data_IF_340287149388
#
_entry.id   IF_340287149388
#
_cell.length_a   1.000
_cell.length_b   1.000
_cell.length_c   1.000
_cell.angle_alpha   90.00
_cell.angle_beta   90.00
_cell.angle_gamma   90.00
#
_symmetry.space_group_name_H-M   'P 1'
#
loop_
_entity.id
_entity.type
_entity.pdbx_description
1 polymer ?
#
# COMPACT_ATOMS: atom_id res chain seq x y z
N UNK A 1 25.69 11.61 17.29
CA UNK A 1 25.75 11.77 15.95
C UNK A 1 26.95 11.96 15.22
N UNK A 2 28.14 12.40 15.96
CA UNK A 2 29.73 12.15 15.42
C UNK A 2 30.00 11.20 14.56
N UNK A 3 29.30 10.42 14.02
CA UNK A 3 29.39 9.07 13.68
C UNK A 3 28.39 8.76 12.86
N UNK A 4 27.37 9.53 13.16
CA UNK A 4 25.81 9.08 12.34
C UNK A 4 25.90 10.46 11.01
N UNK A 5 26.66 11.29 10.96
CA UNK A 5 26.90 12.23 9.26
C UNK A 5 26.29 13.68 10.31
N UNK A 6 26.75 14.76 9.38
CA UNK A 6 26.91 15.74 9.82
C UNK A 6 24.71 16.46 10.26
N UNK A 7 24.91 17.44 10.23
CA UNK A 7 23.47 17.74 10.50
C UNK A 7 23.17 18.22 9.42
N UNK A 8 21.63 18.31 9.25
CA UNK A 8 20.87 18.49 7.85
C UNK A 8 21.22 19.70 7.21
N UNK A 9 21.76 20.35 6.37
CA UNK A 9 21.87 21.52 5.53
C UNK A 9 20.76 22.36 5.97
N UNK A 10 20.89 24.07 6.28
CA UNK A 10 20.33 24.76 6.29
C UNK A 10 19.23 25.14 5.63
N UNK A 11 19.35 25.08 4.34
CA UNK A 11 18.36 25.09 2.91
C UNK A 11 17.29 23.85 3.23
N UNK A 12 17.67 22.93 3.70
CA UNK A 12 16.79 21.44 4.08
C UNK A 12 16.39 21.63 4.91
N UNK A 13 16.92 22.45 5.60
CA UNK A 13 15.94 22.22 6.76
C UNK A 13 14.74 23.76 6.70
N UNK A 14 15.22 24.57 6.29
CA UNK A 14 13.46 25.70 5.77
C UNK A 14 12.52 25.06 4.60
N UNK A 15 13.23 24.16 3.68
CA UNK A 15 12.39 23.14 2.84
C UNK A 15 11.74 22.35 3.52
N UNK A 16 12.04 21.76 4.80
CA UNK A 16 11.40 20.81 5.75
C UNK A 16 10.46 21.74 6.18
N UNK A 17 10.62 22.64 6.90
CA UNK A 17 10.03 23.33 7.45
C UNK A 17 8.18 23.98 6.85
N UNK A 18 8.68 24.59 5.76
CA UNK A 18 7.89 24.99 4.42
C UNK A 18 7.12 23.61 4.56
N UNK A 19 7.54 22.72 3.97
CA UNK A 19 6.39 21.60 3.71
C UNK A 19 6.26 20.71 5.01
N UNK A 20 6.32 21.28 5.99
CA UNK A 20 5.27 20.75 7.50
C UNK A 20 4.77 21.73 7.52
N UNK A 21 4.61 22.83 7.85
CA UNK A 21 3.35 23.74 7.18
C UNK A 21 2.63 23.99 6.73
N UNK A 22 2.77 23.42 5.54
CA UNK A 22 1.82 22.83 3.98
C UNK A 22 0.96 21.65 4.72
N UNK A 23 -0.28 22.27 4.93
CA UNK A 23 -1.51 21.14 5.59
C UNK A 23 -2.19 20.64 4.24
N UNK A 24 -2.18 21.78 3.37
CA UNK A 24 -3.21 21.78 2.13
C UNK A 24 -3.27 20.41 1.52
N UNK A 25 -2.00 20.26 0.66
CA UNK A 25 -1.40 19.24 0.13
C UNK A 25 -1.87 17.84 1.32
N UNK A 26 -1.53 17.97 2.16
CA UNK A 26 -1.92 16.36 2.96
C UNK A 26 -3.11 16.43 3.34
N UNK A 27 -4.26 17.07 3.45
CA UNK A 27 -5.33 17.12 3.16
C UNK A 27 -6.29 16.51 1.49
N UNK A 28 -5.25 17.19 0.42
CA UNK A 28 -5.73 16.52 -0.84
C UNK A 28 -5.49 15.60 -1.01
N UNK A 29 -4.10 14.78 -0.87
CA UNK A 29 -4.09 13.42 -0.76
C UNK A 29 -4.97 12.60 0.44
N UNK A 30 -5.11 13.08 1.37
CA UNK A 30 -6.24 12.25 2.18
C UNK A 30 -7.24 12.02 1.50
N UNK A 31 -7.64 13.03 0.84
CA UNK A 31 -9.00 13.00 0.22
C UNK A 31 -8.66 12.21 -1.12
N UNK A 32 -7.71 11.39 -1.67
CA UNK A 32 -7.53 11.06 -2.35
C UNK A 32 -7.54 9.57 -2.27
N UNK A 33 -6.82 9.50 -1.10
CA UNK A 33 -6.49 8.23 -0.75
C UNK A 33 -7.98 7.35 0.09
N UNK A 34 -9.04 7.99 0.61
CA UNK A 34 -10.26 7.92 1.16
C UNK A 34 -10.75 7.52 -0.03
N UNK A 35 -10.93 8.65 -1.41
CA UNK A 35 -11.74 7.87 -2.77
C UNK A 35 -11.63 6.47 -3.12
N UNK A 36 -9.80 6.02 -2.92
CA UNK A 36 -9.76 5.20 -3.81
C UNK A 36 -9.50 4.22 -2.71
N UNK A 37 -9.54 3.94 -1.31
CA UNK A 37 -10.02 3.06 -0.39
C UNK A 37 -11.35 2.55 -0.78
N UNK A 38 -12.27 3.74 -0.75
CA UNK A 38 -13.88 3.30 -0.76
C UNK A 38 -14.21 2.64 -2.36
N UNK A 39 -13.60 2.74 -3.02
CA UNK A 39 -13.70 2.50 -4.66
C UNK A 39 -13.63 1.06 -4.36
N UNK A 40 -12.23 0.79 -3.82
CA UNK A 40 -12.18 -0.90 -3.80
C UNK A 40 -12.51 -1.90 -3.16
N UNK A 41 -13.10 -0.94 -2.12
CA UNK A 41 -14.06 -1.82 -0.60
C UNK A 41 -15.45 -1.77 -1.05
N UNK A 42 -16.10 -1.16 -1.88
CA UNK A 42 -16.84 -1.11 -3.04
C UNK A 42 -17.25 -2.10 -3.73
N UNK A 43 -16.19 -2.09 -4.62
CA UNK A 43 -16.18 -3.07 -5.97
C UNK A 43 -15.24 -4.50 -5.81
N UNK A 44 -14.93 -4.81 -4.88
CA UNK A 44 -13.79 -5.88 -4.24
C UNK A 44 -14.25 -6.68 -3.18
N UNK A 45 -14.62 -5.76 -2.14
CA UNK A 45 -14.88 -5.97 -0.67
C UNK A 45 -15.98 -7.52 -0.71
N UNK A 46 -16.64 -7.53 -1.89
CA UNK A 46 -17.22 -9.32 -1.55
C UNK A 46 -16.71 -10.14 -1.79
N UNK A 47 -15.58 -10.01 -2.64
CA UNK A 47 -14.52 -10.99 -3.30
C UNK A 47 -13.38 -11.06 -2.40
N UNK A 48 -12.78 -10.19 -1.92
CA UNK A 48 -11.49 -10.44 -1.14
C UNK A 48 -11.95 -9.92 0.37
N UNK A 49 -11.47 -10.72 1.18
CA UNK A 49 -11.40 -9.89 3.05
C UNK A 49 -11.06 -8.66 2.81
N UNK A 50 -10.89 -7.96 2.60
CA UNK A 50 -10.59 -6.04 2.39
C UNK A 50 -10.69 -5.88 3.57
N UNK A 51 -10.05 -5.34 4.43
CA UNK A 51 -9.83 -4.59 5.71
C UNK A 51 -9.36 -2.84 5.74
N UNK A 52 -10.32 -2.08 5.39
CA UNK A 52 -10.03 -0.75 5.65
C UNK A 52 -8.77 -0.26 6.75
N UNK A 53 -7.69 0.18 6.44
CA UNK A 53 -6.99 0.50 7.49
C UNK A 53 -7.32 1.95 8.28
N UNK A 54 -6.70 2.00 9.34
CA UNK A 54 -7.13 3.17 9.78
C UNK A 54 -6.39 4.67 9.03
N UNK A 55 -5.13 3.86 8.61
CA UNK A 55 -4.59 4.82 8.09
C UNK A 55 -3.21 4.38 7.27
N UNK A 56 -2.66 5.13 6.41
CA UNK A 56 -1.76 4.61 5.17
C UNK A 56 -2.13 4.60 3.63
N UNK A 57 -1.41 3.79 2.79
CA UNK A 57 -1.99 3.76 1.53
C UNK A 57 -2.00 2.46 0.94
N UNK A 58 -2.29 1.35 1.51
CA UNK A 58 -2.19 0.00 1.22
C UNK A 58 -3.07 -0.66 2.30
N UNK A 59 -3.86 -2.09 1.51
CA UNK A 59 -4.12 -2.77 2.06
C UNK A 59 -3.33 -4.20 2.34
N UNK A 60 -3.48 -4.33 3.96
CA UNK A 60 -2.64 -5.79 3.94
C UNK A 60 -3.86 -6.27 4.04
N UNK A 61 -3.57 -7.55 2.88
CA UNK A 61 -4.53 -8.69 2.37
C UNK A 61 -3.75 -9.99 2.71
N UNK A 62 -4.76 -10.68 3.43
CA UNK A 62 -4.96 -11.92 4.25
C UNK A 62 -5.18 -12.95 3.07
N UNK A 63 -4.45 -14.25 2.63
CA UNK A 63 -4.26 -15.00 1.17
C UNK A 63 -4.37 -16.51 1.83
N UNK A 64 -4.30 -17.63 0.92
CA UNK A 64 -4.20 -18.67 1.35
C UNK A 64 -2.34 -19.13 1.18
N UNK A 65 -1.57 -18.64 0.37
CA UNK A 65 -0.63 -18.46 0.45
C UNK A 65 0.15 -17.06 -0.43
N UNK A 66 1.00 -16.24 0.13
CA UNK A 66 1.10 -14.92 -0.44
C UNK A 66 2.10 -14.90 -2.03
N UNK A 67 3.04 -15.77 -2.01
CA UNK A 67 3.65 -15.77 -3.36
C UNK A 67 2.83 -16.48 -4.19
N UNK A 68 2.21 -17.15 -3.93
CA UNK A 68 1.33 -18.05 -4.80
C UNK A 68 0.66 -16.89 -5.72
N UNK A 69 -0.03 -16.77 -4.97
CA UNK A 69 -0.92 -15.23 -5.10
C UNK A 69 -0.50 -14.00 -5.81
N UNK A 70 0.67 -13.58 -5.40
CA UNK A 70 1.26 -12.55 -6.14
C UNK A 70 1.85 -12.87 -7.47
N UNK A 71 2.30 -13.81 -7.61
CA UNK A 71 2.60 -14.77 -8.96
C UNK A 71 1.12 -14.52 -9.93
N UNK A 72 0.23 -15.23 -9.08
CA UNK A 72 -0.81 -15.62 -10.13
C UNK A 72 -1.54 -13.85 -10.58
N UNK A 73 -1.38 -12.93 -9.77
CA UNK A 73 -1.99 -11.46 -10.08
C UNK A 73 -1.01 -11.04 -10.89
N UNK A 74 0.25 -10.97 -11.00
CA UNK A 74 1.02 -10.48 -11.98
C UNK A 74 0.91 -11.21 -13.26
N UNK A 75 0.54 -12.71 -13.32
CA UNK A 75 0.83 -13.62 -14.23
C UNK A 75 -0.61 -13.10 -15.61
N UNK A 76 -1.72 -13.30 -14.54
CA UNK A 76 -2.98 -13.25 -14.80
C UNK A 76 -4.54 -11.66 -15.00
N UNK A 77 -3.62 -10.77 -14.05
CA UNK A 77 -4.42 -9.59 -14.45
C UNK A 77 -2.51 -8.39 -14.25
N UNK A 78 -1.64 -8.85 -14.57
CA UNK A 78 -0.56 -7.82 -14.74
C UNK A 78 -0.91 -6.45 -13.32
N UNK A 79 -1.29 -7.16 -12.03
CA UNK A 79 -0.84 -6.27 -11.01
C UNK A 79 0.34 -6.97 -10.29
N UNK A 80 0.82 -6.00 -9.65
CA UNK A 80 1.99 -6.34 -9.03
C UNK A 80 1.62 -5.81 -7.38
N UNK A 81 1.93 -7.16 -6.38
CA UNK A 81 1.75 -6.89 -5.12
C UNK A 81 2.60 -7.43 -4.94
N UNK A 82 3.24 -7.17 -3.58
CA UNK A 82 4.42 -7.46 -2.74
C UNK A 82 3.71 -8.66 -1.66
N UNK A 83 4.48 -10.19 -1.98
CA UNK A 83 4.49 -10.97 -0.57
C UNK A 83 4.62 -10.50 1.08
N UNK A 84 3.97 -10.92 1.88
CA UNK A 84 4.28 -10.30 3.13
C UNK A 84 5.52 -10.52 3.82
N UNK A 85 5.81 -12.40 3.32
CA UNK A 85 6.66 -12.80 4.37
C UNK A 85 8.24 -11.97 3.61
N UNK A 86 8.42 -10.83 2.74
CA UNK A 86 9.29 -10.59 2.24
C UNK A 86 9.21 -9.21 3.21
N UNK A 87 8.61 -8.75 3.81
CA UNK A 87 8.16 -7.58 4.42
C UNK A 87 8.62 -7.69 5.60
N UNK A 88 8.92 -8.95 6.27
CA UNK A 88 9.02 -9.44 7.80
C UNK A 88 10.08 -10.46 8.21
N UNK A 89 10.56 -10.67 8.85
CA UNK A 89 11.19 -11.28 9.58
C UNK A 89 10.88 -13.19 10.34
N UNK A 90 11.24 -14.26 10.10
CA UNK A 90 11.09 -15.38 11.01
C UNK A 90 11.26 -14.97 12.54
N UNK A 91 10.21 -15.48 13.06
CA UNK A 91 10.44 -15.22 14.68
C UNK A 91 9.80 -16.44 15.37
N UNK A 92 10.22 -17.09 16.43
CA UNK A 92 10.04 -18.17 16.97
C UNK A 92 8.26 -18.39 16.90
N UNK A 93 7.73 -17.45 17.12
CA UNK A 93 5.83 -17.98 16.18
C UNK A 93 5.76 -17.63 14.92
N UNK A 94 6.35 -17.82 13.88
CA UNK A 94 6.38 -17.85 12.59
C UNK A 94 6.79 -16.39 12.06
N UNK A 95 6.54 -16.74 10.42
CA UNK A 95 6.91 -15.03 10.10
C UNK A 95 5.35 -14.16 9.91
N UNK A 96 4.96 -13.16 10.28
CA UNK A 96 3.81 -12.55 10.64
C UNK A 96 3.60 -12.02 9.34
N UNK A 97 4.19 -12.05 8.42
CA UNK A 97 3.86 -11.32 6.70
C UNK A 97 3.56 -12.67 6.21
N UNK A 98 3.73 -13.90 6.55
CA UNK A 98 3.37 -15.22 5.84
C UNK A 98 1.70 -14.89 5.41
N UNK A 99 1.42 -15.73 4.37
CA UNK A 99 -0.28 -15.58 3.91
C UNK A 99 -0.91 -14.27 4.01
N UNK A 100 0.24 -13.29 3.54
CA UNK A 100 -0.64 -11.74 3.33
C UNK A 100 0.03 -11.05 1.99
N UNK A 101 -0.59 -10.36 1.44
CA UNK A 101 0.09 -9.69 0.50
C UNK A 101 0.03 -7.93 0.65
N UNK A 102 0.43 -6.99 0.08
CA UNK A 102 0.65 -5.45 0.30
C UNK A 102 0.20 -5.07 -1.22
N UNK A 103 -1.32 -4.99 -0.96
CA UNK A 103 -1.90 -3.62 -2.26
C UNK A 103 -2.06 -2.80 -2.06
N UNK A 104 -0.90 -1.52 -2.78
CA UNK A 104 -0.35 -0.59 -2.13
C UNK A 104 -1.45 0.07 -3.47
N UNK A 105 -2.34 1.39 -2.64
CA UNK A 105 -3.09 2.24 -3.83
C UNK A 105 -2.14 3.51 -4.27
N UNK A 106 -1.10 3.53 -4.71
CA UNK A 106 -0.40 4.43 -5.17
C UNK A 106 -1.11 4.93 -6.49
N UNK A 107 -1.18 4.07 -7.61
CA UNK A 107 -1.83 4.68 -8.73
C UNK A 107 -2.67 5.54 -8.40
N UNK A 108 -3.18 6.19 -10.02
CA UNK A 108 -4.13 7.76 -10.07
C UNK A 108 -5.30 6.83 -9.86
N UNK A 109 -6.48 7.24 -9.54
CA UNK A 109 -8.09 6.89 -9.57
C UNK A 109 -8.23 5.73 -10.47
N UNK A 110 -7.91 6.35 -12.26
CA UNK A 110 -8.10 5.56 -13.20
C UNK A 110 -7.56 4.38 -13.42
N UNK A 111 -6.48 4.63 -13.23
CA UNK A 111 -5.67 2.89 -13.12
C UNK A 111 -6.23 1.87 -11.74
N UNK A 112 -6.46 2.89 -10.73
CA UNK A 112 -7.27 1.91 -9.59
C UNK A 112 -8.69 1.17 -10.29
N UNK A 113 -9.03 2.15 -10.67
CA UNK A 113 -10.64 1.40 -11.78
C UNK A 113 -10.26 0.09 -12.65
N UNK A 114 -9.29 0.31 -13.66
CA UNK A 114 -8.76 -0.99 -14.32
C UNK A 114 -8.22 -1.91 -13.36
N UNK A 115 -7.56 -1.82 -12.37
CA UNK A 115 -6.79 -3.09 -11.73
C UNK A 115 -7.82 -3.83 -11.16
N UNK A 116 -9.27 -2.55 -10.74
CA UNK A 116 -10.38 -3.68 -10.04
C UNK A 116 -10.99 -4.44 -10.82
N UNK A 117 -10.80 -4.28 -12.38
CA UNK A 117 -11.59 -4.43 -13.72
C UNK A 117 -10.97 -5.65 -13.69
N UNK A 118 -9.83 -5.82 -13.76
CA UNK A 118 -8.64 -7.01 -13.99
C UNK A 118 -9.01 -8.18 -13.11
N UNK A 119 -8.93 -7.44 -11.72
CA UNK A 119 -8.98 -8.92 -10.44
C UNK A 119 -10.29 -8.85 -10.34
N UNK A 120 -11.33 -8.62 -10.75
CA UNK A 120 -12.81 -8.99 -10.67
C UNK A 120 -12.89 -10.04 -12.63
N UNK A 121 -11.70 -10.16 -13.21
CA UNK A 121 -11.90 -11.20 -14.09
C UNK A 121 -11.23 -12.67 -14.00
N UNK A 122 -10.40 -12.70 -12.65
CA UNK A 122 -9.82 -13.84 -12.33
C UNK A 122 -9.77 -14.41 -11.01
N UNK A 123 -10.77 -13.37 -10.48
CA UNK A 123 -11.29 -13.61 -8.96
C UNK A 123 -12.54 -13.72 -8.84
#
# INVERSE_FOLDING_TARGET
>A
RTYHGAAMPVQHQLASIAAWDDEAHVEENRVQYRAKFDLFQKELGHILPLQKPDAGFYYWLKVDNDETFAKMLMEKAHVKVLPGRYLSRDTEQGNPGENHVRLALVADLAQCEQVIARLKAIL
#
